data_IF_156019758236
#
_entry.id   IF_156019758236
#
_cell.length_a   1.000
_cell.length_b   1.000
_cell.length_c   1.000
_cell.angle_alpha   90.00
_cell.angle_beta   90.00
_cell.angle_gamma   90.00
#
_symmetry.space_group_name_H-M   'P 1'
#
loop_
_entity.id
_entity.type
_entity.pdbx_description
1 polymer ?
#
# COMPACT_ATOMS: atom_id res chain seq x y z
N UNK A 1 21.45 8.24 -10.52
CA UNK A 1 20.67 7.11 -9.65
C UNK A 1 19.97 7.40 -8.11
N UNK A 2 18.63 7.41 -8.49
CA UNK A 2 17.89 8.14 -7.41
C UNK A 2 18.15 7.27 -6.24
N UNK A 3 18.64 7.96 -5.15
CA UNK A 3 18.84 7.49 -3.79
C UNK A 3 17.73 6.82 -3.27
N UNK A 4 17.57 5.84 -2.60
CA UNK A 4 16.34 5.31 -2.14
C UNK A 4 16.37 6.17 -0.93
N UNK A 5 14.94 6.31 -0.52
CA UNK A 5 14.64 6.90 0.68
C UNK A 5 14.65 6.03 1.92
N UNK A 6 14.94 5.84 2.98
CA UNK A 6 15.01 5.24 3.91
C UNK A 6 14.43 5.44 5.38
N UNK A 7 13.71 4.71 5.67
CA UNK A 7 13.10 4.60 7.17
C UNK A 7 13.62 5.18 8.33
N UNK A 8 13.15 6.04 8.58
CA UNK A 8 14.11 6.36 10.23
C UNK A 8 14.37 5.65 11.39
N UNK A 9 13.17 4.91 11.47
CA UNK A 9 13.03 3.41 12.57
C UNK A 9 13.70 2.85 12.36
N UNK A 10 13.32 1.43 11.04
CA UNK A 10 13.45 0.50 11.13
C UNK A 10 14.80 0.67 9.85
N UNK A 11 15.10 1.82 9.11
CA UNK A 11 16.20 1.49 7.87
C UNK A 11 16.17 0.65 7.28
N UNK A 12 14.83 0.61 6.68
CA UNK A 12 14.74 -0.16 5.74
C UNK A 12 13.98 1.05 4.30
N UNK A 13 14.49 0.46 3.05
CA UNK A 13 14.16 1.29 1.77
C UNK A 13 12.57 1.92 2.06
N UNK A 14 11.71 2.76 1.36
CA UNK A 14 10.79 2.88 1.25
C UNK A 14 10.36 3.37 -0.52
N UNK A 15 9.75 3.02 -0.80
CA UNK A 15 9.31 2.68 -2.18
C UNK A 15 8.03 4.18 -2.85
N UNK A 16 7.53 3.78 -2.02
CA UNK A 16 6.48 4.32 -2.10
C UNK A 16 5.69 5.45 -0.88
N UNK A 17 6.80 6.30 -0.38
CA UNK A 17 6.32 7.36 0.01
C UNK A 17 5.57 7.83 0.38
N UNK A 18 4.76 7.73 1.79
CA UNK A 18 3.72 8.70 2.12
C UNK A 18 3.85 8.75 3.35
N UNK A 19 3.33 10.31 3.65
CA UNK A 19 4.51 11.45 4.83
C UNK A 19 3.24 10.98 6.18
N UNK A 20 3.56 11.00 6.79
CA UNK A 20 3.14 10.57 8.22
C UNK A 20 2.03 11.43 8.66
N UNK A 21 2.33 12.96 8.24
CA UNK A 21 0.84 13.65 8.57
C UNK A 21 -0.59 13.19 7.17
N UNK A 22 -0.02 12.38 6.02
CA UNK A 22 -1.30 11.95 5.33
C UNK A 22 -1.53 10.84 6.02
N UNK A 23 -0.81 9.86 6.81
CA UNK A 23 -1.39 8.68 7.76
C UNK A 23 -1.85 9.25 8.70
N UNK A 24 -2.01 10.35 9.66
CA UNK A 24 -2.51 10.76 10.48
C UNK A 24 -3.94 11.23 10.32
N UNK A 25 -4.11 11.90 9.11
CA UNK A 25 -5.09 12.15 8.60
C UNK A 25 -6.04 11.16 8.44
N UNK A 26 -5.83 9.90 8.16
CA UNK A 26 -6.57 8.77 8.04
C UNK A 26 -7.20 8.58 9.38
N UNK A 27 -5.75 8.42 10.23
CA UNK A 27 -6.07 7.94 12.05
C UNK A 27 -7.29 8.70 12.56
N UNK A 28 -6.31 10.10 12.29
CA UNK A 28 -7.63 11.12 12.98
C UNK A 28 -8.67 11.06 12.96
N UNK A 29 -9.34 11.18 11.45
CA UNK A 29 -10.59 11.04 11.03
C UNK A 29 -11.57 9.54 11.45
N UNK A 30 -10.87 8.26 11.42
CA UNK A 30 -10.89 7.31 12.07
C UNK A 30 -11.26 7.23 13.60
N UNK A 31 -10.29 7.74 14.41
CA UNK A 31 -10.67 7.82 15.74
C UNK A 31 -11.67 8.74 15.73
N UNK A 32 -12.12 9.96 15.14
CA UNK A 32 -12.61 11.22 15.60
C UNK A 32 -14.28 10.76 15.35
N UNK A 33 -14.63 9.49 14.61
CA UNK A 33 -15.46 8.80 14.16
C UNK A 33 -16.51 7.67 15.54
N UNK A 34 -14.86 7.17 16.04
CA UNK A 34 -15.33 6.72 17.78
C UNK A 34 -15.54 7.17 19.05
N UNK A 35 -14.42 8.08 19.05
CA UNK A 35 -14.34 8.77 20.57
C UNK A 35 -12.93 10.28 20.62
N UNK A 36 -13.96 11.26 20.62
CA UNK A 36 -13.58 12.57 20.59
C UNK A 36 -12.02 12.68 21.63
N UNK A 37 -12.77 11.72 22.90
CA UNK A 37 -11.54 12.25 24.05
C UNK A 37 -10.12 11.57 23.59
N UNK A 38 -9.73 10.38 22.98
CA UNK A 38 -8.72 9.96 22.40
C UNK A 38 -8.32 10.52 21.40
N UNK A 39 -8.99 11.30 20.56
CA UNK A 39 -8.15 12.31 19.57
C UNK A 39 -7.44 13.46 20.07
N UNK A 40 -7.77 13.96 21.39
CA UNK A 40 -6.57 14.74 21.64
C UNK A 40 -5.06 14.23 22.38
N UNK A 41 -5.50 13.21 22.97
CA UNK A 41 -4.52 12.79 23.46
C UNK A 41 -3.23 12.14 22.18
N UNK A 42 -4.38 11.70 21.06
CA UNK A 42 -3.25 11.36 19.74
C UNK A 42 -2.91 12.22 19.25
N UNK A 43 -3.63 13.66 19.15
CA UNK A 43 -2.74 14.93 18.49
C UNK A 43 -1.10 15.18 19.15
N UNK A 44 -1.55 14.77 19.93
CA UNK A 44 -0.54 15.17 21.07
C UNK A 44 0.90 14.20 20.64
N UNK A 45 0.71 13.23 20.78
CA UNK A 45 1.55 11.59 20.59
C UNK A 45 1.87 12.36 18.95
N UNK A 46 0.76 12.45 18.19
CA UNK A 46 1.87 12.33 16.64
C UNK A 46 2.57 13.73 16.82
N UNK A 47 2.30 14.73 16.90
CA UNK A 47 3.08 16.02 17.35
C UNK A 47 4.46 15.86 17.81
N UNK A 48 4.95 14.44 19.20
CA UNK A 48 5.59 14.52 19.63
C UNK A 48 6.46 13.40 18.66
N UNK A 49 5.59 12.49 17.85
CA UNK A 49 6.31 11.91 17.05
C UNK A 49 7.02 12.46 15.91
N UNK A 50 6.52 13.56 15.71
CA UNK A 50 7.21 14.52 13.81
C UNK A 50 8.28 14.98 14.75
N UNK A 51 8.37 15.96 15.75
CA UNK A 51 9.73 16.60 16.62
C UNK A 51 10.58 15.39 16.66
N UNK A 52 10.52 13.95 17.39
CA UNK A 52 11.48 13.08 17.05
C UNK A 52 11.91 12.34 16.11
N UNK A 53 11.69 12.23 15.16
CA UNK A 53 11.81 11.80 14.16
C UNK A 53 12.25 12.87 12.56
N UNK A 54 11.86 14.10 13.08
CA UNK A 54 12.09 14.90 11.82
C UNK A 54 13.36 15.11 12.13
N UNK A 55 13.89 15.75 10.65
CA UNK A 55 15.69 15.92 10.54
C UNK A 55 15.50 17.15 9.06
N UNK A 56 16.37 17.85 9.33
CA UNK A 56 16.85 19.04 7.96
C UNK A 56 17.38 17.75 6.79
N UNK A 57 18.32 17.30 7.10
CA UNK A 57 18.92 16.29 6.32
C UNK A 57 18.50 15.42 5.21
N UNK A 58 17.57 14.81 5.94
CA UNK A 58 16.45 14.16 4.77
C UNK A 58 14.82 14.60 4.92
N UNK A 59 14.99 14.86 3.31
CA UNK A 59 13.68 15.25 2.92
C UNK A 59 13.02 14.40 1.82
N UNK A 60 11.39 13.97 1.83
CA UNK A 60 11.33 13.43 0.77
C UNK A 60 9.59 14.31 0.34
N UNK A 61 9.20 13.70 -0.33
CA UNK A 61 8.17 14.31 -1.45
C UNK A 61 6.93 12.92 -1.07
N UNK A 62 6.10 13.78 -0.24
CA UNK A 62 4.88 12.76 -0.30
C UNK A 62 4.15 12.32 -1.92
N UNK A 63 4.23 10.80 -1.93
CA UNK A 63 3.23 10.95 -3.21
C UNK A 63 1.51 11.17 -3.26
N UNK A 64 1.18 11.28 -1.97
CA UNK A 64 -0.37 11.35 -2.29
C UNK A 64 -0.61 13.31 -1.88
N UNK A 65 0.25 13.90 -0.97
CA UNK A 65 -0.05 15.06 -0.75
C UNK A 65 0.85 16.44 -1.87
N UNK A 66 1.83 15.74 -2.27
CA UNK A 66 2.97 16.04 -3.12
C UNK A 66 3.69 17.10 -2.39
N UNK A 67 3.67 17.20 -0.77
CA UNK A 67 4.17 17.96 -0.05
C UNK A 67 5.65 17.15 0.46
N UNK A 68 6.73 18.19 0.47
CA UNK A 68 7.98 17.79 0.69
C UNK A 68 7.88 17.58 2.44
N UNK A 69 8.25 16.67 3.28
CA UNK A 69 8.62 17.05 4.93
C UNK A 69 9.71 16.11 4.90
N UNK A 70 10.25 16.70 6.63
CA UNK A 70 11.75 16.49 6.96
C UNK A 70 11.54 14.95 8.16
N UNK A 71 10.20 14.33 8.25
CA UNK A 71 9.85 13.21 8.78
C UNK A 71 9.84 11.90 7.89
N UNK A 72 10.86 11.05 7.72
CA UNK A 72 10.79 9.92 6.96
C UNK A 72 10.64 8.53 7.56
N UNK A 73 9.64 7.98 7.45
CA UNK A 73 9.11 6.99 8.32
C UNK A 73 8.49 5.94 6.95
N UNK A 74 8.60 4.92 7.10
CA UNK A 74 7.61 3.83 6.14
C UNK A 74 6.36 3.61 6.98
N UNK A 75 5.27 3.72 6.25
CA UNK A 75 3.77 3.40 7.11
C UNK A 75 3.55 2.32 7.41
N UNK A 76 4.42 1.41 7.60
CA UNK A 76 4.54 0.18 8.40
C UNK A 76 4.95 0.61 9.94
N UNK A 77 6.02 1.61 10.07
CA UNK A 77 6.56 1.94 11.24
C UNK A 77 5.30 2.81 12.31
N UNK A 78 5.15 4.02 11.14
CA UNK A 78 4.09 4.82 11.64
C UNK A 78 3.08 4.13 12.31
N UNK A 79 2.26 3.63 11.91
CA UNK A 79 1.54 2.43 12.22
C UNK A 79 1.32 2.01 13.05
N UNK A 80 2.65 1.12 13.31
CA UNK A 80 3.16 0.27 14.29
C UNK A 80 2.91 1.23 15.83
N UNK A 81 3.79 2.43 15.77
CA UNK A 81 3.54 3.27 16.91
C UNK A 81 2.45 3.63 17.25
N UNK A 82 1.63 3.70 16.61
CA UNK A 82 0.25 4.10 16.46
C UNK A 82 -0.43 3.10 17.42
N UNK A 83 -0.43 1.90 17.06
CA UNK A 83 -1.04 0.80 17.36
C UNK A 83 -0.20 0.49 18.59
N UNK A 84 0.60 0.74 19.02
CA UNK A 84 1.36 0.23 20.51
C UNK A 84 0.49 1.68 21.24
N UNK A 85 0.78 2.75 20.61
CA UNK A 85 -0.12 4.08 21.76
C UNK A 85 -1.30 3.54 22.23
N UNK A 86 -1.83 3.01 20.97
CA UNK A 86 -3.64 3.34 21.63
C UNK A 86 -3.85 1.66 22.51
N UNK A 87 -2.72 0.84 21.96
CA UNK A 87 -2.85 -0.49 23.23
C UNK A 87 -2.50 -0.13 24.48
N UNK A 88 -2.16 0.93 24.91
CA UNK A 88 -1.35 1.32 26.09
C UNK A 88 -2.90 1.79 26.72
N UNK A 89 -3.51 2.70 26.04
CA UNK A 89 -4.48 3.63 26.14
C UNK A 89 -5.96 2.47 26.18
N UNK A 90 -6.19 2.09 25.47
CA UNK A 90 -7.54 0.96 25.30
C UNK A 90 -7.37 -0.45 24.69
N UNK A 91 -6.96 -1.29 24.87
CA UNK A 91 -6.83 -2.79 24.44
C UNK A 91 -8.17 -2.85 23.11
N UNK A 92 -9.27 -2.60 23.55
CA UNK A 92 -10.29 -2.89 22.60
C UNK A 92 -10.24 -1.99 21.26
N UNK A 93 -9.80 -0.62 21.19
CA UNK A 93 -9.80 -0.05 19.95
C UNK A 93 -8.03 -0.40 19.35
N UNK A 94 -7.37 -1.08 20.36
CA UNK A 94 -6.20 -1.27 19.74
C UNK A 94 -6.61 -2.66 18.48
N UNK A 95 -7.75 -3.52 18.77
CA UNK A 95 -8.09 -4.73 18.13
C UNK A 95 -8.73 -3.96 16.92
N UNK A 96 -9.47 -2.83 17.52
CA UNK A 96 -10.35 -2.59 15.99
C UNK A 96 -9.19 -2.34 15.27
N UNK A 97 -8.26 -1.48 15.72
CA UNK A 97 -7.24 -0.39 14.77
C UNK A 97 -6.88 -1.64 13.74
N UNK A 98 -5.75 -2.78 14.17
CA UNK A 98 -5.60 -3.61 13.58
C UNK A 98 -6.02 -4.20 13.10
N UNK A 99 -7.77 -4.60 13.20
CA UNK A 99 -8.34 -4.87 11.35
C UNK A 99 -8.62 -4.24 10.46
N UNK A 100 -7.97 -2.90 10.56
CA UNK A 100 -8.19 -2.01 9.64
C UNK A 100 -7.26 -1.91 8.61
N UNK A 101 -5.96 -2.08 9.29
CA UNK A 101 -4.80 -2.18 8.56
C UNK A 101 -4.45 -3.72 8.24
N UNK A 102 -4.86 -4.59 8.67
CA UNK A 102 -4.74 -6.03 8.33
C UNK A 102 -3.31 -6.34 8.36
N UNK A 103 -2.54 -5.88 9.74
CA UNK A 103 -1.00 -6.13 10.17
C UNK A 103 -1.10 -6.85 11.07
N UNK A 104 -0.40 -8.21 11.02
CA UNK A 104 -0.21 -8.63 12.57
C UNK A 104 0.98 -8.12 13.47
N UNK A 105 0.85 -7.34 14.04
CA UNK A 105 1.48 -6.54 15.44
C UNK A 105 2.01 -7.75 16.09
N UNK A 106 0.88 -8.18 16.20
CA UNK A 106 1.36 -9.19 18.21
C UNK A 106 1.49 -10.41 17.51
N UNK A 107 2.42 -10.84 15.82
CA UNK A 107 2.95 -11.74 15.55
C UNK A 107 2.46 -13.18 15.88
N UNK A 108 0.85 -13.14 15.67
CA UNK A 108 -0.13 -14.04 16.36
C UNK A 108 -0.91 -14.98 14.95
N UNK A 109 0.08 -14.41 13.92
CA UNK A 109 -0.84 -14.88 12.43
C UNK A 109 -1.92 -13.98 12.28
N UNK A 110 -2.06 -14.30 11.12
CA UNK A 110 -2.97 -13.48 10.13
C UNK A 110 -4.14 -13.99 10.79
N UNK A 111 -5.12 -13.63 11.68
CA UNK A 111 -6.44 -14.30 12.48
C UNK A 111 -7.37 -15.17 11.32
N UNK A 112 -7.34 -16.78 12.69
CA UNK A 112 -7.09 -18.03 12.28
C UNK A 112 -8.35 -17.81 11.01
N UNK A 113 -8.42 -18.04 9.93
CA UNK A 113 -9.12 -18.35 8.44
C UNK A 113 -11.28 -18.44 8.40
N UNK A 114 -11.25 -18.71 10.08
CA UNK A 114 -12.96 -19.38 10.08
C UNK A 114 -13.88 -17.83 9.88
N UNK A 115 -13.41 -16.66 9.96
CA UNK A 115 -13.97 -15.94 9.70
C UNK A 115 -14.14 -14.98 8.78
N UNK A 116 -13.27 -15.42 7.89
CA UNK A 116 -13.38 -14.94 6.59
C UNK A 116 -14.36 -14.61 5.66
N UNK A 117 -15.46 -13.81 5.52
CA UNK A 117 -16.92 -13.69 4.38
C UNK A 117 -16.41 -14.25 3.62
N UNK A 118 -17.31 -15.06 2.72
CA UNK A 118 -16.66 -15.54 1.35
C UNK A 118 -16.53 -14.16 0.57
N UNK A 119 -15.13 -13.83 0.46
CA UNK A 119 -15.03 -12.49 -0.50
C UNK A 119 -14.11 -13.39 -1.85
N UNK A 120 -15.01 -13.76 -2.46
CA UNK A 120 -14.84 -14.20 -3.79
C UNK A 120 -13.70 -13.28 -4.26
N UNK A 121 -11.94 -13.12 -4.35
CA UNK A 121 -11.18 -12.34 -4.91
C UNK A 121 -12.02 -12.11 -6.62
N UNK A 122 -12.09 -10.76 -6.42
CA UNK A 122 -12.36 -11.02 -7.59
C UNK A 122 -10.99 -10.51 -8.26
N UNK A 123 -10.32 -11.62 -9.34
CA UNK A 123 -9.52 -11.80 -9.91
C UNK A 123 -9.49 -10.64 -10.78
N UNK A 124 -8.85 -9.54 -10.78
CA UNK A 124 -8.76 -8.60 -12.25
C UNK A 124 -7.40 -8.94 -12.90
N UNK A 125 -7.98 -10.58 -13.85
CA UNK A 125 -7.18 -10.67 -14.41
C UNK A 125 -7.88 -10.08 -15.65
N UNK A 126 -6.94 -9.22 -16.14
CA UNK A 126 -7.37 -8.55 -17.97
C UNK A 126 -7.33 -9.68 -18.23
N UNK A 127 -8.24 -10.76 -19.20
CA UNK A 127 -8.22 -11.55 -19.71
C UNK A 127 -7.14 -11.85 -20.60
N UNK A 128 -6.55 -12.77 -20.15
CA UNK A 128 -5.07 -13.39 -20.75
C UNK A 128 -5.46 -14.03 -22.00
N UNK A 129 -5.23 -13.29 -23.00
CA UNK A 129 -6.04 -13.56 -24.39
C UNK A 129 -4.92 -14.14 -24.88
N UNK A 130 -4.74 -15.22 -25.03
CA UNK A 130 -3.67 -16.58 -25.06
C UNK A 130 -3.32 -15.92 -26.22
N UNK A 131 -2.16 -15.09 -26.23
CA UNK A 131 -1.64 -14.01 -27.25
C UNK A 131 -0.02 -15.20 -28.08
N UNK A 132 -0.73 -15.54 -29.09
CA UNK A 132 0.66 -16.76 -29.66
C UNK A 132 1.61 -15.95 -30.50
N UNK A 133 2.82 -15.84 -30.26
CA UNK A 133 3.63 -15.84 -31.33
C UNK A 133 4.12 -16.56 -32.47
N UNK A 134 4.28 -16.11 -33.46
CA UNK A 134 4.89 -17.08 -34.51
C UNK A 134 5.16 -16.39 -35.82
N UNK A 135 5.14 -17.06 -37.09
CA UNK A 135 5.27 -16.52 -37.92
C UNK A 135 4.02 -16.01 -38.91
N UNK A 136 3.47 -15.12 -39.13
CA UNK A 136 1.69 -14.88 -40.17
C UNK A 136 1.83 -15.77 -41.11
N UNK A 137 0.82 -16.35 -41.46
CA UNK A 137 0.96 -17.59 -42.51
C UNK A 137 0.36 -16.62 -43.78
N UNK A 138 -0.34 -15.31 -43.67
CA UNK A 138 -0.81 -14.37 -44.97
C UNK A 138 0.48 -13.64 -45.50
N UNK A 139 1.55 -12.89 -44.58
CA UNK A 139 2.27 -11.73 -44.74
C UNK A 139 4.15 -12.57 -44.77
N UNK A 140 3.78 -13.85 -44.26
CA UNK A 140 5.31 -14.24 -43.94
C UNK A 140 6.07 -13.81 -42.64
N UNK A 141 5.42 -12.68 -41.95
CA UNK A 141 6.39 -11.50 -41.06
C UNK A 141 6.30 -12.44 -39.71
N UNK A 142 6.98 -12.17 -38.61
CA UNK A 142 6.77 -12.29 -37.09
C UNK A 142 6.14 -11.80 -36.94
N UNK A 143 5.32 -12.34 -35.95
CA UNK A 143 4.01 -11.59 -35.30
C UNK A 143 3.96 -11.99 -33.90
N UNK A 144 3.66 -11.15 -32.92
CA UNK A 144 3.33 -11.32 -31.47
C UNK A 144 1.95 -11.21 -31.24
N UNK A 145 1.39 -11.13 -32.12
CA UNK A 145 -0.18 -11.22 -31.86
C UNK A 145 -1.09 -12.16 -32.69
N UNK A 146 -0.88 -13.20 -33.19
CA UNK A 146 -1.67 -14.24 -34.07
C UNK A 146 -2.55 -14.80 -33.48
N UNK A 147 -3.53 -14.92 -34.06
CA UNK A 147 -5.19 -15.86 -34.01
C UNK A 147 -5.40 -16.38 -35.08
N UNK A 148 -5.93 -17.85 -35.18
CA UNK A 148 -6.17 -18.77 -36.30
C UNK A 148 -7.60 -18.51 -36.77
N UNK A 149 -7.82 -17.83 -37.84
CA UNK A 149 -9.14 -17.81 -38.33
C UNK A 149 -9.10 -18.94 -39.68
N UNK A 150 -10.15 -19.82 -39.69
CA UNK A 150 -10.64 -20.87 -40.47
C UNK A 150 -9.02 -21.71 -40.88
N UNK A 151 -8.43 -21.54 -39.88
CA UNK A 151 -7.45 -22.85 -39.66
C UNK A 151 -5.71 -22.21 -40.32
N UNK A 152 -5.88 -20.41 -40.36
CA UNK A 152 -5.05 -20.46 -40.44
C UNK A 152 -3.95 -19.07 -39.72
N UNK A 153 -2.70 -18.86 -39.09
CA UNK A 153 -2.39 -18.13 -38.10
C UNK A 153 -2.08 -16.39 -38.97
N UNK A 154 -2.89 -15.76 -38.41
CA UNK A 154 -2.97 -14.39 -39.18
C UNK A 154 -2.74 -13.16 -38.31
N UNK A 155 -1.64 -12.20 -38.49
CA UNK A 155 -1.44 -10.94 -37.94
C UNK A 155 -2.68 -10.19 -38.23
N UNK A 156 -2.33 -9.22 -36.75
CA UNK A 156 -3.69 -8.20 -36.90
C UNK A 156 -3.77 -7.30 -38.42
N UNK A 157 -2.58 -7.08 -38.75
CA UNK A 157 -2.64 -6.40 -40.69
C UNK A 157 -3.38 -7.39 -41.56
N UNK A 158 -3.18 -8.53 -41.06
CA UNK A 158 -3.62 -9.26 -42.30
C UNK A 158 -5.01 -10.01 -42.10
N UNK A 159 -5.69 -9.46 -40.79
CA UNK A 159 -7.21 -9.65 -40.16
C UNK A 159 -8.13 -8.40 -40.66
N UNK A 160 -7.58 -7.31 -40.71
CA UNK A 160 -8.05 -6.06 -41.11
C UNK A 160 -8.20 -6.35 -42.57
#
# INVERSE_FOLDING_TARGET
MEETVICRLCFEPVFNFLCVNCLNKTISAWLSSLNNKILNDYESFHLNLLNKFSSEENQEKCIKCRRTTNTVLCPYCYVNEVFWWIFNKDINLAKKFVRLFDFDFLGTGYLPENKIRNFKATIIVDEEKTIESGICEGCGQASVDLKEENGIWLCESCRE
#
